data_IF_506117461327
#
_entry.id   IF_506117461327
#
_cell.length_a   1.000
_cell.length_b   1.000
_cell.length_c   1.000
_cell.angle_alpha   90.00
_cell.angle_beta   90.00
_cell.angle_gamma   90.00
#
_symmetry.space_group_name_H-M   'P 1'
#
loop_
_entity.id
_entity.type
_entity.pdbx_description
1 polymer ?
#
# COMPACT_ATOMS: atom_id res chain seq x y z
N UNK A 1 0.82 3.37 9.34
CA UNK A 1 -1.17 3.45 9.21
C UNK A 1 -1.37 4.75 9.62
N UNK A 2 -1.12 4.82 10.59
CA UNK A 2 -1.24 6.17 11.30
C UNK A 2 -1.28 7.38 10.53
N UNK A 3 -0.02 7.89 9.31
CA UNK A 3 0.35 9.23 9.04
C UNK A 3 -1.32 8.78 7.97
N UNK A 4 -1.47 8.01 7.52
CA UNK A 4 -3.03 8.55 6.30
C UNK A 4 -4.42 7.94 7.67
N UNK A 5 -4.08 7.54 8.80
CA UNK A 5 -5.00 7.86 9.72
C UNK A 5 -5.41 9.30 10.06
N UNK A 6 -4.20 10.37 10.10
CA UNK A 6 -4.37 11.55 10.15
C UNK A 6 -5.66 12.12 9.13
N UNK A 7 -5.38 11.64 8.23
CA UNK A 7 -6.30 12.33 7.33
C UNK A 7 -8.08 11.86 7.30
N UNK A 8 -7.75 11.20 8.50
CA UNK A 8 -9.35 10.10 9.04
C UNK A 8 -10.48 10.81 9.21
N UNK A 9 -11.55 10.65 8.85
CA UNK A 9 -12.70 11.50 9.32
C UNK A 9 -12.77 11.59 11.01
N UNK A 10 -13.22 12.78 11.74
CA UNK A 10 -13.02 12.93 12.54
C UNK A 10 -11.99 12.76 13.42
N UNK A 11 -11.05 12.89 12.76
CA UNK A 11 -9.57 12.66 13.44
C UNK A 11 -9.24 13.95 14.25
N UNK A 12 -8.37 13.97 15.07
CA UNK A 12 -8.04 15.15 15.96
C UNK A 12 -7.17 16.14 15.03
N UNK A 13 -7.53 15.78 13.71
CA UNK A 13 -6.48 16.40 12.57
C UNK A 13 -7.38 17.67 11.89
N UNK A 14 -8.50 17.20 11.27
CA UNK A 14 -9.30 17.58 10.31
C UNK A 14 -9.70 19.01 11.22
N UNK A 15 -10.18 19.25 11.88
CA UNK A 15 -11.18 20.45 12.85
C UNK A 15 -10.02 21.06 13.25
N UNK A 16 -8.85 21.03 13.88
CA UNK A 16 -7.96 21.72 14.45
C UNK A 16 -7.18 22.49 13.75
N UNK A 17 -7.28 23.98 14.17
CA UNK A 17 -6.87 25.05 13.43
C UNK A 17 -5.36 25.35 13.96
N UNK A 18 -4.53 24.65 14.44
CA UNK A 18 -2.86 24.28 14.65
C UNK A 18 -2.39 23.49 13.76
N UNK A 19 -3.37 22.38 13.00
CA UNK A 19 -3.06 21.61 11.65
C UNK A 19 -3.00 22.96 10.26
N UNK A 20 -1.81 22.65 9.51
CA UNK A 20 -2.31 22.92 7.97
C UNK A 20 -3.54 22.18 7.12
N UNK A 21 -4.05 22.80 6.07
CA UNK A 21 -5.23 22.57 5.81
C UNK A 21 -5.09 20.94 5.01
N UNK A 22 -5.71 20.13 5.15
CA UNK A 22 -6.07 19.28 3.82
C UNK A 22 -7.04 18.98 3.26
N UNK A 23 -6.95 18.94 1.58
CA UNK A 23 -8.35 19.32 0.91
C UNK A 23 -8.75 17.73 0.47
N UNK A 24 -8.53 16.75 1.67
CA UNK A 24 -9.15 15.28 2.08
C UNK A 24 -9.36 15.16 3.30
N UNK A 25 -10.44 13.99 2.90
CA UNK A 25 -10.62 13.15 4.26
C UNK A 25 -11.17 11.95 3.93
N UNK A 26 -10.33 11.19 4.49
CA UNK A 26 -10.18 9.44 5.05
C UNK A 26 -11.33 8.31 5.84
N UNK A 27 -12.52 7.87 4.82
CA UNK A 27 -12.90 6.87 5.28
C UNK A 27 -12.18 5.61 5.63
N UNK A 28 -11.94 4.99 6.49
CA UNK A 28 -11.09 3.67 5.88
C UNK A 28 -11.88 2.71 6.45
N UNK A 29 -12.06 1.58 5.04
CA UNK A 29 -12.39 0.56 5.48
C UNK A 29 -11.03 -0.94 5.68
N UNK A 30 -11.56 -1.60 6.75
CA UNK A 30 -10.51 -3.43 6.80
C UNK A 30 -11.47 -3.90 5.85
N UNK A 31 -11.00 -4.54 4.97
CA UNK A 31 -11.46 -5.46 3.71
C UNK A 31 -11.00 -6.75 3.89
N UNK A 32 -11.99 -7.94 4.26
CA UNK A 32 -11.72 -9.12 3.80
C UNK A 32 -12.60 -9.96 3.24
N UNK A 33 -12.69 -11.25 3.30
CA UNK A 33 -13.16 -12.20 2.52
C UNK A 33 -14.54 -12.46 3.29
N UNK A 34 -14.11 -12.74 4.76
CA UNK A 34 -15.60 -12.83 5.79
C UNK A 34 -15.32 -11.84 6.98
N UNK A 35 -16.29 -11.70 7.69
CA UNK A 35 -16.25 -10.90 8.90
C UNK A 35 -15.34 -11.24 9.97
N UNK A 36 -14.99 -12.96 10.22
CA UNK A 36 -14.03 -13.63 10.88
C UNK A 36 -12.75 -12.56 11.07
N UNK A 37 -12.36 -12.43 12.33
CA UNK A 37 -10.59 -11.63 12.63
C UNK A 37 -10.05 -12.32 11.47
N UNK A 38 -9.23 -11.60 10.77
CA UNK A 38 -7.69 -12.18 10.24
C UNK A 38 -6.68 -11.67 11.06
N UNK A 39 -5.87 -13.20 11.27
CA UNK A 39 -4.81 -13.53 12.50
C UNK A 39 -3.58 -12.62 11.51
N UNK A 40 -2.51 -11.66 11.72
CA UNK A 40 -1.50 -11.16 10.66
C UNK A 40 -0.48 -12.51 11.14
N UNK A 41 0.49 -12.73 10.73
CA UNK A 41 1.42 -13.33 10.77
C UNK A 41 2.64 -13.34 12.35
N UNK A 42 2.50 -11.57 12.53
CA UNK A 42 2.67 -11.61 13.54
C UNK A 42 2.00 -9.79 14.29
N UNK A 43 1.35 -10.27 15.42
CA UNK A 43 0.32 -9.24 16.02
C UNK A 43 -0.62 -9.62 16.28
N UNK A 44 -1.78 -8.96 16.66
CA UNK A 44 -3.55 -9.43 17.17
C UNK A 44 -3.79 -9.41 15.79
N UNK A 45 -5.09 -10.31 16.13
CA UNK A 45 -6.11 -10.20 15.10
C UNK A 45 -6.67 -8.82 14.68
N UNK A 46 -6.90 -8.51 13.46
CA UNK A 46 -7.57 -7.70 13.24
C UNK A 46 -9.30 -8.25 12.76
N UNK A 47 -10.42 -7.20 13.30
CA UNK A 47 -11.65 -7.38 12.77
C UNK A 47 -11.66 -6.89 11.78
N UNK A 48 -12.39 -7.30 9.97
CA UNK A 48 -12.58 -6.46 9.04
C UNK A 48 -13.74 -5.49 9.43
N UNK A 49 -13.99 -4.29 8.75
CA UNK A 49 -14.96 -3.40 9.12
C UNK A 49 -16.33 -4.07 8.01
N UNK A 50 -15.83 -4.09 7.02
CA UNK A 50 -16.79 -5.20 5.64
C UNK A 50 -15.80 -6.33 5.11
N UNK A 51 -16.82 -7.21 4.37
CA UNK A 51 -16.62 -8.13 3.63
C UNK A 51 -16.34 -7.68 1.95
N UNK A 52 -15.48 -8.10 1.01
CA UNK A 52 -16.20 -7.69 -0.15
C UNK A 52 -17.52 -7.90 -1.03
N UNK A 53 -18.30 -8.55 -0.56
CA UNK A 53 -19.30 -8.64 -0.57
C UNK A 53 -20.17 -7.34 -0.29
N UNK A 54 -19.78 -6.98 1.09
CA UNK A 54 -20.47 -5.64 2.04
C UNK A 54 -19.90 -4.62 0.87
N UNK A 55 -18.95 -4.89 0.22
CA UNK A 55 -18.14 -3.75 -0.10
C UNK A 55 -18.50 -3.27 -1.52
N UNK A 56 -18.83 -4.29 -2.34
CA UNK A 56 -19.18 -4.20 -3.77
C UNK A 56 -19.90 -2.86 -4.24
N UNK A 57 -21.13 -2.54 -3.55
CA UNK A 57 -21.79 -1.19 -3.76
C UNK A 57 -20.79 0.10 -3.50
N UNK A 58 -19.92 0.16 -2.71
CA UNK A 58 -19.05 1.26 -2.53
C UNK A 58 -17.90 1.02 -3.85
N UNK A 59 -17.81 2.37 -4.38
CA UNK A 59 -16.28 2.91 -5.78
C UNK A 59 -15.83 3.22 -4.23
N UNK A 60 -13.99 2.66 -3.89
CA UNK A 60 -13.41 3.34 -3.39
C UNK A 60 -12.17 3.94 -4.39
N UNK A 61 -12.00 5.47 -3.95
CA UNK A 61 -10.71 6.17 -4.58
C UNK A 61 -9.20 5.13 -4.68
N UNK A 62 -9.22 4.61 -3.27
CA UNK A 62 -7.94 4.36 -2.69
C UNK A 62 -8.05 3.01 -2.17
N UNK A 63 -6.99 1.88 -3.11
CA UNK A 63 -6.56 0.36 -2.13
C UNK A 63 -5.63 0.79 -1.72
N UNK A 64 -5.26 -0.03 -0.81
CA UNK A 64 -3.96 -0.71 -0.12
C UNK A 64 -3.66 -1.80 -0.29
N UNK A 65 -2.74 -2.86 -0.88
CA UNK A 65 -2.87 -4.27 -0.57
C UNK A 65 -1.58 -4.73 -0.08
N UNK A 66 -1.97 -4.94 1.47
CA UNK A 66 -0.58 -5.46 2.21
C UNK A 66 0.22 -6.83 1.78
N UNK A 67 1.31 -6.64 2.57
CA UNK A 67 2.38 -7.75 2.12
C UNK A 67 1.40 -8.78 3.40
N UNK A 68 2.98 -9.84 2.92
CA UNK A 68 3.05 -10.71 4.25
C UNK A 68 2.81 -12.60 3.57
N UNK A 69 2.58 -13.48 4.17
CA UNK A 69 3.08 -14.59 3.96
C UNK A 69 1.84 -14.99 3.26
N UNK A 70 0.58 -14.49 3.86
CA UNK A 70 -0.73 -14.84 2.85
C UNK A 70 -0.65 -14.44 1.70
N UNK A 71 0.04 -13.97 1.13
CA UNK A 71 -0.01 -13.65 -0.23
C UNK A 71 0.48 -14.19 -1.56
N UNK A 72 1.03 -15.34 -0.86
CA UNK A 72 1.44 -16.41 -1.85
C UNK A 72 0.76 -17.12 -2.40
N UNK A 73 0.32 -16.93 -3.92
CA UNK A 73 -0.57 -17.68 -4.66
C UNK A 73 -1.12 -18.77 -4.22
N UNK A 74 -0.35 -19.83 -3.32
CA UNK A 74 -1.29 -21.24 -3.32
C UNK A 74 -1.61 -20.81 -1.77
N UNK A 75 -1.62 -19.34 -1.17
CA UNK A 75 -2.72 -19.46 0.36
C UNK A 75 -3.46 -18.59 -0.18
N UNK A 76 -3.33 -17.18 -0.93
CA UNK A 76 -4.43 -15.84 -1.45
C UNK A 76 -5.77 -16.59 -1.65
N UNK A 77 -6.48 -16.16 -1.17
CA UNK A 77 -8.31 -16.08 -1.44
C UNK A 77 -7.85 -15.54 -3.17
N UNK A 78 -8.36 -16.00 -4.25
CA UNK A 78 -8.10 -15.48 -5.57
C UNK A 78 -9.46 -14.18 -5.34
N UNK A 79 -10.39 -14.32 -4.40
CA UNK A 79 -11.38 -13.29 -4.01
C UNK A 79 -10.79 -12.00 -4.01
N UNK A 80 -9.57 -11.71 -3.78
CA UNK A 80 -8.55 -10.51 -3.11
C UNK A 80 -8.20 -10.19 -4.09
N UNK A 81 -7.48 -10.69 -4.96
CA UNK A 81 -7.47 -10.32 -6.49
C UNK A 81 -8.33 -9.03 -7.74
N UNK A 82 -9.76 -10.50 -7.47
CA UNK A 82 -10.48 -10.06 -8.31
C UNK A 82 -11.64 -9.15 -7.74
N UNK A 83 -11.53 -8.94 -6.66
CA UNK A 83 -12.36 -7.22 -5.81
C UNK A 83 -11.17 -6.25 -6.17
N UNK A 84 -9.94 -6.29 -5.90
CA UNK A 84 -9.40 -5.48 -6.60
C UNK A 84 -8.77 -4.77 -7.75
N UNK A 85 -9.52 -5.74 -8.83
CA UNK A 85 -9.42 -5.37 -10.01
C UNK A 85 -10.66 -5.47 -10.53
N UNK A 86 -11.92 -5.33 -9.56
CA UNK A 86 -13.34 -4.92 -10.32
C UNK A 86 -13.24 -3.26 -9.87
N UNK A 87 -12.34 -3.17 -9.06
CA UNK A 87 -12.23 -1.53 -8.28
C UNK A 87 -11.45 -0.54 -8.93
N UNK A 88 -10.42 -1.57 -9.94
CA UNK A 88 -9.36 -0.77 -10.49
C UNK A 88 -10.07 0.22 -11.43
N UNK A 89 -10.54 0.33 -12.36
CA UNK A 89 -11.00 0.96 -13.24
C UNK A 89 -11.74 2.79 -11.97
N UNK A 90 -12.23 2.28 -11.03
CA UNK A 90 -12.65 3.36 -10.53
C UNK A 90 -11.71 4.36 -9.38
N UNK A 91 -10.38 3.57 -9.49
CA UNK A 91 -9.21 3.90 -8.07
C UNK A 91 -8.85 5.26 -8.88
N UNK A 92 -8.41 6.07 -7.93
CA UNK A 92 -7.79 7.32 -8.20
C UNK A 92 -6.13 6.60 -8.01
N UNK A 93 -5.84 5.79 -6.59
CA UNK A 93 -4.93 5.65 -6.23
C UNK A 93 -4.53 4.06 -6.15
N UNK A 94 -3.72 3.27 -6.64
CA UNK A 94 -3.78 1.89 -6.02
C UNK A 94 -2.08 1.57 -5.58
N UNK A 95 -2.20 1.28 -4.22
CA UNK A 95 -1.04 1.09 -3.79
C UNK A 95 -0.58 -0.64 -3.19
N UNK A 96 0.66 -0.85 -2.68
CA UNK A 96 0.89 -2.22 -2.11
C UNK A 96 2.45 -1.80 -1.70
N UNK A 97 2.27 -2.71 -0.52
CA UNK A 97 3.35 -2.61 0.15
C UNK A 97 3.76 -4.34 0.69
N UNK A 98 5.17 -4.04 0.45
CA UNK A 98 5.90 -5.61 0.49
C UNK A 98 5.21 -6.43 -0.62
N UNK A 99 4.61 -8.16 -0.53
CA UNK A 99 4.32 -8.92 -0.89
C UNK A 99 3.07 -9.12 -1.43
N UNK A 100 2.12 -7.68 -1.28
CA UNK A 100 1.13 -7.22 -1.65
C UNK A 100 0.97 -6.79 -3.33
N UNK A 101 2.63 -6.25 -3.95
CA UNK A 101 2.26 -6.19 -5.18
C UNK A 101 2.27 -7.42 -6.01
N UNK A 102 2.60 -8.70 -5.31
CA UNK A 102 2.82 -10.47 -5.64
C UNK A 102 0.90 -10.69 -6.24
N UNK A 103 -0.07 -9.74 -5.35
CA UNK A 103 -1.48 -9.67 -5.43
C UNK A 103 -1.74 -9.31 -6.92
N UNK A 104 -1.40 -7.82 -6.98
CA UNK A 104 -1.12 -7.03 -8.22
C UNK A 104 -1.00 -7.28 -9.49
N UNK A 105 0.21 -8.25 -9.21
CA UNK A 105 0.79 -8.64 -10.46
C UNK A 105 0.00 -9.68 -10.65
N UNK A 106 -0.55 -10.32 -10.62
CA UNK A 106 -1.40 -12.11 -10.36
C UNK A 106 -2.81 -11.44 -10.62
N UNK A 107 -3.28 -10.29 -10.51
CA UNK A 107 -4.47 -9.25 -10.99
C UNK A 107 -4.52 -8.99 -12.63
N UNK A 108 -3.35 -8.88 -12.99
CA UNK A 108 -3.16 -7.96 -14.04
C UNK A 108 -2.81 -6.56 -13.79
N UNK A 109 -2.56 -5.84 -12.78
CA UNK A 109 -2.70 -4.37 -12.49
C UNK A 109 -1.52 -3.98 -12.80
N UNK A 110 -0.58 -4.82 -12.64
CA UNK A 110 0.93 -3.74 -12.69
C UNK A 110 1.27 -4.28 -14.42
N UNK A 111 0.70 -5.28 -15.22
CA UNK A 111 1.43 -5.12 -16.40
C UNK A 111 1.33 -3.78 -17.40
N UNK A 112 2.91 -3.85 -18.14
CA UNK A 112 3.43 -2.69 -18.10
C UNK A 112 4.05 -1.60 -17.44
N UNK A 113 3.53 -1.70 -16.26
CA UNK A 113 4.11 -0.80 -15.45
C UNK A 113 5.23 -1.54 -14.64
N UNK A 114 6.28 -0.02 -14.38
CA UNK A 114 7.25 -0.15 -13.74
C UNK A 114 6.55 -0.24 -11.94
N UNK A 115 7.10 -1.42 -11.04
CA UNK A 115 7.04 -1.60 -10.01
C UNK A 115 8.02 -2.41 -9.24
N UNK A 116 8.12 -1.96 -7.41
CA UNK A 116 9.04 -2.85 -6.86
C UNK A 116 8.21 -3.99 -6.08
N UNK A 117 8.99 -4.17 -5.02
CA UNK A 117 8.48 -5.40 -3.78
C UNK A 117 9.48 -5.87 -3.05
N UNK A 118 9.34 -6.26 -1.82
CA UNK A 118 10.13 -6.33 -0.73
C UNK A 118 11.35 -7.12 -1.24
N UNK A 119 12.69 -6.68 -0.52
CA UNK A 119 13.99 -7.30 -1.57
C UNK A 119 14.23 -9.05 -1.27
N UNK A 120 13.82 -9.59 -0.26
CA UNK A 120 13.31 -10.81 0.19
C UNK A 120 12.56 -11.77 -0.82
N UNK A 121 11.58 -11.07 -1.76
CA UNK A 121 11.04 -11.92 -2.15
C UNK A 121 10.95 -11.75 -3.83
N UNK A 122 11.90 -10.65 -4.07
CA UNK A 122 11.54 -9.97 -5.45
C UNK A 122 11.58 -10.63 -6.54
N UNK A 123 12.89 -11.66 -6.56
CA UNK A 123 13.51 -12.71 -7.59
C UNK A 123 12.47 -13.70 -7.76
N UNK A 124 11.75 -14.12 -6.73
CA UNK A 124 10.66 -14.99 -6.85
C UNK A 124 9.09 -13.84 -7.28
N UNK A 125 8.78 -13.24 -7.41
CA UNK A 125 7.59 -12.61 -7.67
C UNK A 125 7.77 -12.44 -9.06
N UNK A 126 9.31 -11.84 -9.15
CA UNK A 126 9.55 -11.10 -10.62
C UNK A 126 9.78 -12.54 -11.85
N UNK A 127 9.79 -13.94 -10.69
CA UNK A 127 9.89 -14.99 -11.98
C UNK A 127 8.60 -15.31 -12.31
N UNK A 128 8.03 -15.38 -10.95
CA UNK A 128 6.47 -16.15 -11.19
C UNK A 128 5.28 -15.31 -11.54
N UNK A 129 5.44 -14.10 -11.86
CA UNK A 129 4.24 -12.98 -12.40
C UNK A 129 4.97 -12.57 -13.88
N UNK A 130 4.30 -11.94 -14.44
CA UNK A 130 4.01 -11.27 -15.69
C UNK A 130 5.50 -10.95 -16.13
N UNK A 131 6.35 -11.23 -17.29
CA UNK A 131 7.40 -10.24 -18.22
C UNK A 131 6.81 -9.60 -18.69
N UNK A 132 5.70 -8.77 -18.56
CA UNK A 132 5.55 -7.01 -18.99
C UNK A 132 5.71 -6.59 -17.80
N UNK A 133 5.53 -6.58 -16.85
CA UNK A 133 5.81 -6.05 -15.50
C UNK A 133 7.64 -5.55 -15.24
N UNK A 134 8.08 -4.20 -15.31
CA UNK A 134 9.04 -3.50 -15.57
C UNK A 134 9.35 -3.33 -13.93
N UNK A 135 9.65 -4.47 -13.40
CA UNK A 135 9.94 -4.46 -12.02
C UNK A 135 12.08 -3.61 -11.84
N UNK A 136 12.22 -2.70 -10.72
CA UNK A 136 12.53 -1.77 -10.01
C UNK A 136 13.07 -2.22 -8.72
N UNK A 137 14.80 -3.30 -8.90
CA UNK A 137 14.76 -4.38 -8.04
C UNK A 137 15.25 -3.25 -7.30
N UNK A 138 16.01 -2.41 -6.93
CA UNK A 138 16.64 -1.25 -5.89
C UNK A 138 15.45 -0.26 -5.85
N UNK A 139 14.56 -0.01 -6.12
CA UNK A 139 13.86 0.85 -5.43
C UNK A 139 13.43 0.96 -4.10
N UNK A 140 13.35 1.96 -3.55
CA UNK A 140 12.52 1.63 -1.75
C UNK A 140 10.79 1.60 -2.37
N UNK A 141 10.53 2.73 -2.69
CA UNK A 141 9.12 2.43 -3.71
C UNK A 141 9.01 3.06 -5.29
N UNK A 142 7.96 2.52 -5.99
CA UNK A 142 8.10 3.10 -7.56
C UNK A 142 6.75 3.74 -7.65
N UNK A 143 6.29 4.83 -8.41
CA UNK A 143 5.14 5.29 -8.74
C UNK A 143 5.52 5.32 -10.47
N UNK A 144 4.08 4.70 -10.95
CA UNK A 144 3.54 4.59 -12.01
C UNK A 144 2.09 4.95 -12.14
N UNK A 145 2.12 6.29 -13.00
CA UNK A 145 0.79 7.08 -12.82
C UNK A 145 0.16 6.91 -11.33
N UNK A 146 -0.89 6.34 -11.08
CA UNK A 146 -1.64 6.20 -10.14
C UNK A 146 -0.87 5.20 -9.24
N UNK A 147 -0.30 4.50 -9.72
CA UNK A 147 -0.22 2.94 -8.75
C UNK A 147 1.38 3.25 -8.15
N UNK A 148 0.83 3.11 -6.71
CA UNK A 148 2.29 3.00 -6.09
C UNK A 148 2.77 1.71 -5.45
N UNK A 149 3.84 1.00 -5.47
CA UNK A 149 4.22 -0.02 -4.83
C UNK A 149 5.71 0.64 -3.47
N UNK A 150 5.54 -0.32 -3.02
CA UNK A 150 6.54 -0.20 -1.59
C UNK A 150 7.55 -1.79 -1.67
N UNK A 151 9.05 -1.45 -1.01
CA UNK A 151 9.79 -2.62 -0.86
C UNK A 151 9.06 -3.09 0.72
N UNK A 152 9.88 -3.58 1.69
CA UNK A 152 10.03 -3.89 2.72
C UNK A 152 8.80 -2.79 3.80
N UNK A 153 8.95 -3.18 5.32
CA UNK A 153 7.82 -3.01 6.13
C UNK A 153 8.24 -1.09 5.92
N UNK A 154 9.42 -0.72 6.12
CA UNK A 154 10.18 0.48 6.49
C UNK A 154 9.86 1.46 4.82
N UNK A 155 10.16 0.79 3.76
CA UNK A 155 9.98 1.56 2.68
C UNK A 155 8.33 1.68 2.26
N UNK A 156 7.24 1.25 3.15
CA UNK A 156 6.40 1.62 2.87
C UNK A 156 5.53 2.61 3.47
N UNK A 157 6.14 2.71 4.67
CA UNK A 157 6.16 3.66 5.71
C UNK A 157 6.86 5.04 5.36
N UNK A 158 8.01 5.34 4.36
CA UNK A 158 8.25 6.46 3.31
C UNK A 158 7.63 6.63 2.40
N UNK A 159 7.17 5.38 1.71
CA UNK A 159 6.23 6.05 0.74
C UNK A 159 4.75 6.33 1.39
N UNK A 160 4.30 5.46 2.26
CA UNK A 160 2.84 6.39 3.17
C UNK A 160 3.30 8.09 3.25
N UNK A 161 4.68 8.39 3.95
CA UNK A 161 4.77 9.88 3.82
C UNK A 161 4.93 10.65 2.54
N UNK A 162 5.24 9.96 1.81
CA UNK A 162 5.31 10.74 0.74
C UNK A 162 4.07 10.48 0.24
N UNK A 163 3.40 9.78 0.18
CA UNK A 163 2.10 9.90 -0.64
C UNK A 163 0.80 10.84 0.38
N UNK A 164 1.43 11.03 1.69
CA UNK A 164 0.73 11.85 2.44
C UNK A 164 1.24 13.60 1.62
N UNK A 165 2.37 13.74 1.39
CA UNK A 165 3.01 14.69 0.85
C UNK A 165 2.32 15.03 -0.57
N UNK A 166 2.29 14.29 -0.92
CA UNK A 166 1.59 14.30 -2.82
C UNK A 166 -0.04 14.72 -2.31
N UNK A 167 -0.66 13.89 -1.27
CA UNK A 167 -1.93 14.47 -1.18
C UNK A 167 -2.44 15.91 -1.07
N UNK A 168 -1.63 16.11 0.58
CA UNK A 168 -2.22 17.13 1.46
C UNK A 168 -1.24 18.23 1.78
N UNK A 169 -0.23 18.14 0.87
CA UNK A 169 1.35 19.30 0.61
C UNK A 169 2.12 18.72 1.81
N UNK A 170 3.52 19.64 1.49
CA UNK A 170 4.70 19.80 1.99
C UNK A 170 4.28 20.34 3.67
N UNK A 171 3.73 20.59 3.93
CA UNK A 171 3.57 21.42 5.47
C UNK A 171 2.90 20.51 6.18
N UNK A 172 1.51 20.00 5.45
CA UNK A 172 0.64 19.00 6.74
C UNK A 172 1.88 17.57 6.77
N UNK A 173 2.35 17.39 5.44
CA UNK A 173 3.09 15.87 5.81
C UNK A 173 4.32 16.10 7.11
N UNK A 174 5.04 17.30 6.42
CA UNK A 174 5.78 17.26 7.33
C UNK A 174 5.18 17.57 9.17
N UNK A 175 4.37 18.08 9.44
CA UNK A 175 3.81 18.29 10.75
C UNK A 175 3.25 16.85 10.99
N UNK A 176 2.70 16.12 10.49
CA UNK A 176 2.32 14.48 10.60
C UNK A 176 3.64 13.68 10.87
N UNK A 177 4.64 13.84 9.86
CA UNK A 177 5.74 13.42 10.67
C UNK A 177 6.54 13.66 11.88
N UNK A 178 6.45 14.80 12.21
CA UNK A 178 7.22 15.07 13.29
C UNK A 178 6.26 14.97 14.58
N UNK A 179 5.06 14.84 14.60
CA UNK A 179 4.35 14.57 15.63
C UNK A 179 4.57 13.24 16.05
N UNK A 180 4.54 12.19 15.10
CA UNK A 180 4.71 10.78 15.06
C UNK A 180 6.27 10.54 15.16
N UNK A 181 7.22 11.37 15.66
CA UNK A 181 8.86 11.00 15.15
C UNK A 181 9.64 10.28 14.00
N UNK A 182 8.35 10.73 12.86
CA UNK A 182 8.97 9.65 11.58
C UNK A 182 10.50 9.94 10.68
N UNK A 183 11.40 9.17 10.95
CA UNK A 183 12.36 9.83 9.91
C UNK A 183 12.15 9.23 8.61
N UNK A 184 11.23 9.46 7.54
CA UNK A 184 11.34 9.07 6.59
C UNK A 184 12.90 9.28 5.48
N UNK A 185 12.91 8.04 4.94
CA UNK A 185 13.58 8.31 3.78
C UNK A 185 13.15 8.67 2.49
N UNK A 186 14.00 9.33 1.90
CA UNK A 186 13.78 9.73 0.14
C UNK A 186 13.55 8.51 -0.67
N UNK A 187 12.87 9.03 -1.76
CA UNK A 187 12.95 7.66 -2.84
C UNK A 187 14.51 7.68 -3.67
N UNK A 188 14.85 6.56 -3.84
CA UNK A 188 15.58 5.69 -4.21
C UNK A 188 16.19 4.83 -4.07
N UNK A 189 17.35 4.51 -4.34
CA UNK A 189 17.75 3.05 -3.93
C UNK A 189 17.79 2.39 -1.91
N UNK A 190 17.00 1.23 -2.25
CA UNK A 190 17.14 0.34 -1.19
C UNK A 190 18.13 -0.47 -0.80
N UNK A 191 18.65 -0.07 0.69
CA UNK A 191 20.20 -0.69 0.67
C UNK A 191 19.91 -1.82 1.01
N UNK A 192 18.80 -2.53 1.42
CA UNK A 192 18.36 -4.12 1.60
C UNK A 192 18.70 -4.65 -0.10
N UNK A 193 18.65 -4.09 -0.78
CA UNK A 193 18.96 -4.76 -2.52
C UNK A 193 20.26 -5.53 -2.40
N UNK A 194 20.90 -4.53 -2.14
CA UNK A 194 22.59 -5.33 -1.96
C UNK A 194 22.69 -7.37 -1.40
N UNK A 195 21.92 -6.90 -0.40
CA UNK A 195 22.00 -8.01 0.71
C UNK A 195 21.46 -9.60 -0.04
N UNK A 196 20.13 -9.04 -1.30
CA UNK A 196 19.61 -9.98 -1.72
C UNK A 196 20.30 -10.27 -3.52
N UNK A 197 21.27 -9.37 -3.23
CA UNK A 197 22.02 -9.58 -4.64
C UNK A 197 21.18 -8.76 -6.01
N UNK A 198 20.71 -7.32 -5.68
CA UNK A 198 19.29 -7.89 -6.88
C UNK A 198 20.40 -5.98 -7.18
N UNK A 199 20.93 -6.37 -8.44
CA UNK A 199 21.51 -5.04 -9.49
C UNK A 199 20.34 -4.34 -10.19
#
# INVERSE_FOLDING_TARGET
>A
MELLGMLGKGSMVQNNPAWPFSPYEFEIDYLAETAAPVVPGIGPAIVPTKTFSQANSTQYDIILVPGGMGTRPAIISPEVGKFVKQQAPGLQYLLSVCTGAWVLANAGLLDGKNATTNKAAFAQIRNETSKNIHWVPKARWVVDGTTWTSSGVTAGIDMANAFVTHLAGSEFATKARNVVELRAAEQGDDPFAEIYGLA
#
